data_IF_543862732199
#
_entry.id   IF_543862732199
#
_cell.length_a   1.000
_cell.length_b   1.000
_cell.length_c   1.000
_cell.angle_alpha   90.00
_cell.angle_beta   90.00
_cell.angle_gamma   90.00
#
_symmetry.space_group_name_H-M   'P 1'
#
loop_
_entity.id
_entity.type
_entity.pdbx_description
1 polymer ?
#
# COMPACT_ATOMS: atom_id res chain seq x y z
N UNK A 1 22.26 11.91 9.49
CA UNK A 1 21.53 10.70 9.44
C UNK A 1 21.28 10.87 8.47
N UNK A 2 21.67 9.54 7.86
CA UNK A 2 22.05 9.69 5.88
C UNK A 2 20.63 9.13 5.55
N UNK A 3 20.03 10.10 5.09
CA UNK A 3 18.60 10.33 4.20
C UNK A 3 19.13 9.17 3.03
N UNK A 4 18.37 7.94 3.49
CA UNK A 4 18.64 6.76 2.43
C UNK A 4 18.06 7.20 0.96
N UNK A 5 18.85 7.64 0.48
CA UNK A 5 18.20 8.08 -1.11
C UNK A 5 18.35 6.44 -2.24
N UNK A 6 17.09 5.76 -1.79
CA UNK A 6 16.59 4.42 -2.65
C UNK A 6 17.25 4.65 -3.79
N UNK A 7 17.45 5.87 -4.67
CA UNK A 7 17.75 5.53 -5.67
C UNK A 7 16.41 5.46 -6.63
N UNK A 8 16.31 5.42 -7.61
CA UNK A 8 15.18 5.03 -9.01
C UNK A 8 14.65 4.09 -9.00
N UNK A 9 15.28 3.00 -7.68
CA UNK A 9 14.78 1.42 -8.03
C UNK A 9 14.58 1.09 -6.80
N UNK A 10 13.97 0.37 -6.01
CA UNK A 10 14.00 -0.54 -5.13
C UNK A 10 13.96 -1.93 -5.12
N UNK A 11 14.85 -2.98 -4.65
CA UNK A 11 14.30 -4.03 -4.73
C UNK A 11 14.23 -5.31 -3.66
N UNK A 12 13.67 -5.88 -3.71
CA UNK A 12 13.02 -6.80 -2.31
C UNK A 12 13.41 -7.95 -3.10
N UNK A 13 13.54 -9.47 -2.21
CA UNK A 13 13.26 -10.58 -2.38
C UNK A 13 12.37 -11.25 -3.39
N UNK A 14 12.49 -11.97 -4.16
CA UNK A 14 11.22 -13.09 -5.14
C UNK A 14 10.53 -13.66 -3.79
N UNK A 15 9.19 -13.61 -4.08
CA UNK A 15 8.03 -14.08 -3.32
C UNK A 15 7.79 -12.85 -1.79
N UNK A 16 8.55 -11.60 -1.90
CA UNK A 16 8.08 -10.73 -0.97
C UNK A 16 6.74 -9.48 -1.33
N UNK A 17 6.06 -9.27 -0.35
CA UNK A 17 5.25 -8.29 -0.07
C UNK A 17 5.45 -7.63 0.07
N UNK A 18 5.98 -6.50 -1.06
CA UNK A 18 5.77 -4.71 -0.46
C UNK A 18 4.36 -4.21 -0.17
N UNK A 19 3.70 -3.48 1.14
CA UNK A 19 2.60 -2.60 1.54
C UNK A 19 3.14 -1.21 1.38
N UNK A 20 2.27 0.04 0.34
CA UNK A 20 2.41 1.09 0.03
C UNK A 20 1.62 1.44 1.20
N UNK A 21 2.09 2.03 2.15
CA UNK A 21 1.35 2.88 2.80
C UNK A 21 1.18 4.51 3.05
N UNK A 22 0.71 5.34 3.77
CA UNK A 22 0.48 6.84 3.60
C UNK A 22 -0.27 7.50 3.91
N UNK A 23 -0.14 9.05 4.52
CA UNK A 23 -1.32 9.77 4.76
C UNK A 23 -2.42 9.63 3.75
N UNK A 24 -3.69 9.56 3.72
CA UNK A 24 -4.95 9.70 2.96
C UNK A 24 -4.49 11.49 1.64
N UNK A 25 -3.95 11.49 0.81
CA UNK A 25 -3.84 12.64 0.27
C UNK A 25 -2.25 12.35 -0.18
N UNK A 26 -1.97 10.99 -0.18
CA UNK A 26 -0.22 11.05 0.21
C UNK A 26 0.40 11.15 -1.64
N UNK A 27 -0.72 11.21 -2.32
CA UNK A 27 -0.23 10.67 -3.65
C UNK A 27 0.63 8.98 -4.44
N UNK A 28 -0.09 7.97 -3.14
CA UNK A 28 -0.33 6.09 -3.24
C UNK A 28 -0.14 5.96 -4.25
N UNK A 29 -1.78 6.00 -4.96
CA UNK A 29 -2.25 5.71 -5.71
C UNK A 29 -1.92 6.29 -7.54
N UNK A 30 -1.67 7.29 -7.40
CA UNK A 30 -0.78 8.48 -8.69
C UNK A 30 0.86 7.38 -8.87
N UNK A 31 1.09 7.58 -7.71
CA UNK A 31 2.97 6.48 -7.70
C UNK A 31 2.64 5.40 -8.27
N UNK A 32 1.92 4.81 -8.01
CA UNK A 32 1.39 3.03 -8.39
C UNK A 32 1.34 3.29 -10.04
N UNK A 33 0.23 3.97 -10.42
CA UNK A 33 -0.50 4.52 -11.43
C UNK A 33 0.58 4.52 -12.79
N UNK A 34 1.45 5.69 -12.02
CA UNK A 34 3.12 5.79 -12.82
C UNK A 34 4.13 4.61 -12.93
N UNK A 35 4.03 3.77 -11.82
CA UNK A 35 5.30 2.97 -11.65
C UNK A 35 4.44 1.78 -12.79
N UNK A 36 3.71 1.54 -12.51
CA UNK A 36 2.60 -0.06 -13.28
C UNK A 36 1.83 0.32 -14.38
N UNK A 37 1.82 1.39 -15.01
CA UNK A 37 0.45 2.03 -15.85
C UNK A 37 -0.67 1.71 -15.60
N UNK A 38 -1.10 1.71 -14.33
CA UNK A 38 -2.41 1.71 -14.27
C UNK A 38 -3.44 3.17 -14.18
N UNK A 39 -4.42 2.00 -14.68
CA UNK A 39 -5.56 3.28 -15.42
C UNK A 39 -6.71 3.29 -14.47
N UNK A 40 -6.40 2.80 -13.26
CA UNK A 40 -7.52 2.89 -11.79
C UNK A 40 -9.27 2.42 -12.30
N UNK A 41 -9.36 2.12 -13.65
CA UNK A 41 -10.45 1.37 -13.49
C UNK A 41 -10.40 -0.32 -13.24
N UNK A 42 -9.53 -0.88 -13.47
CA UNK A 42 -8.91 -2.21 -13.08
C UNK A 42 -10.42 -2.76 -12.04
N UNK A 43 -10.22 -4.43 -12.33
CA UNK A 43 -11.22 -4.80 -11.44
C UNK A 43 -10.75 -6.59 -10.99
N UNK A 44 -8.99 -6.28 -11.16
CA UNK A 44 -8.75 -7.96 -11.00
C UNK A 44 -7.04 -7.25 -10.93
N UNK A 45 -5.99 -7.99 -10.25
CA UNK A 45 -4.79 -8.00 -9.67
C UNK A 45 -4.29 -7.19 -11.41
N UNK A 46 -3.32 -6.63 -11.56
CA UNK A 46 -2.71 -6.14 -12.73
C UNK A 46 -1.11 -6.69 -12.74
N UNK A 47 -0.82 -7.68 -13.47
CA UNK A 47 1.03 -8.11 -13.56
C UNK A 47 1.72 -7.25 -14.26
N UNK A 48 2.18 -6.64 -13.60
CA UNK A 48 3.75 -5.99 -14.47
C UNK A 48 4.96 -6.71 -14.45
N UNK A 49 5.04 -6.97 -15.02
CA UNK A 49 6.40 -8.82 -15.08
C UNK A 49 6.06 -9.22 -13.95
N UNK A 50 6.96 -9.66 -13.36
CA UNK A 50 7.08 -10.42 -12.61
C UNK A 50 6.57 -9.99 -10.61
N UNK A 51 5.88 -9.22 -11.32
CA UNK A 51 5.60 -8.21 -10.39
C UNK A 51 3.57 -8.21 -10.32
N UNK A 52 3.04 -8.48 -8.91
CA UNK A 52 1.95 -8.30 -8.86
C UNK A 52 0.95 -7.15 -8.49
N UNK A 53 0.32 -6.34 -9.17
CA UNK A 53 -0.12 -5.12 -8.39
C UNK A 53 -1.48 -5.50 -7.78
N UNK A 54 -2.05 -5.15 -6.62
CA UNK A 54 -2.85 -4.83 -6.20
C UNK A 54 -3.71 -3.92 -5.06
N UNK A 55 -4.47 -3.28 -6.06
CA UNK A 55 -4.96 -2.11 -5.19
C UNK A 55 -6.37 -2.53 -4.53
N UNK A 56 -6.47 -1.98 -3.30
CA UNK A 56 -7.80 -1.49 -2.66
C UNK A 56 -9.22 -1.23 -3.67
N UNK A 57 -8.60 -0.29 -4.50
CA UNK A 57 -9.61 0.16 -5.57
C UNK A 57 -10.17 -0.55 -6.62
N UNK A 58 -8.98 -2.03 -7.10
CA UNK A 58 -9.67 -3.43 -7.91
C UNK A 58 -10.89 -3.89 -7.54
N UNK A 59 -10.24 -4.16 -6.18
CA UNK A 59 -11.62 -5.29 -5.39
C UNK A 59 -12.93 -3.86 -5.23
N UNK A 60 -13.01 -2.35 -5.06
CA UNK A 60 -14.29 -1.52 -4.99
C UNK A 60 -14.71 -1.52 -6.41
N UNK A 61 -13.74 -1.53 -7.44
CA UNK A 61 -14.28 -1.61 -9.04
C UNK A 61 -14.85 -3.10 -9.40
N UNK A 62 -14.64 -4.14 -8.98
CA UNK A 62 -15.07 -5.53 -9.25
C UNK A 62 -16.27 -5.78 -8.33
N UNK A 63 -16.78 -4.77 -7.56
CA UNK A 63 -17.56 -4.99 -6.58
C UNK A 63 -18.76 -3.92 -6.97
N UNK A 64 -18.25 -2.50 -7.65
CA UNK A 64 -18.81 -1.59 -8.03
C UNK A 64 -20.19 -2.04 -8.45
N UNK A 65 -20.48 -2.57 -9.55
CA UNK A 65 -21.69 -3.09 -10.39
C UNK A 65 -22.57 -4.49 -9.50
N UNK A 66 -21.80 -4.65 -8.91
CA UNK A 66 -22.61 -6.20 -7.62
C UNK A 66 -23.11 -5.24 -6.72
N UNK A 67 -22.32 -4.97 -5.67
CA UNK A 67 -22.52 -4.88 -4.49
C UNK A 67 -23.76 -2.86 -4.68
N UNK A 68 -23.76 -2.25 -5.76
CA UNK A 68 -24.47 -1.35 -6.02
C UNK A 68 -25.48 -1.21 -4.79
N UNK A 69 -26.82 -2.26 -4.82
CA UNK A 69 -28.18 -1.82 -3.75
C UNK A 69 -27.47 -2.16 -2.53
N UNK A 70 -26.16 -2.42 -1.63
CA UNK A 70 -25.96 -2.81 -1.13
C UNK A 70 -25.43 -1.83 0.02
N UNK A 71 -25.78 -1.52 1.34
CA UNK A 71 -25.66 -0.53 2.65
C UNK A 71 -23.96 -0.68 2.50
N UNK A 72 -23.33 0.61 2.55
CA UNK A 72 -21.58 0.82 2.58
C UNK A 72 -21.39 -0.18 3.82
N UNK A 73 -21.50 -0.33 4.91
CA UNK A 73 -21.26 -1.22 5.78
C UNK A 73 -21.44 -2.52 5.90
N UNK A 74 -21.66 -3.45 4.95
CA UNK A 74 -21.74 -4.76 4.47
C UNK A 74 -20.83 -5.03 2.99
N UNK A 75 -21.06 -3.33 1.99
CA UNK A 75 -19.72 -3.59 0.63
C UNK A 75 -18.25 -3.35 1.73
N UNK A 76 -18.14 -2.58 2.50
CA UNK A 76 -16.51 -2.52 3.22
C UNK A 76 -15.75 -3.55 3.37
N UNK A 77 -16.31 -4.73 4.24
CA UNK A 77 -15.73 -5.55 4.81
C UNK A 77 -15.55 -6.43 3.43
N UNK A 78 -16.17 -7.14 2.41
CA UNK A 78 -16.56 -7.82 1.15
C UNK A 78 -15.33 -7.62 0.72
N UNK A 79 -15.22 -5.55 0.01
CA UNK A 79 -14.14 -5.43 -0.64
C UNK A 79 -13.14 -5.92 -0.14
N UNK A 80 -13.05 -5.81 1.53
CA UNK A 80 -11.47 -5.80 2.22
C UNK A 80 -11.45 -7.45 1.91
N UNK A 81 -12.23 -7.89 2.26
CA UNK A 81 -12.01 -9.56 2.79
C UNK A 81 -11.28 -9.57 0.48
N UNK A 82 -12.12 -9.63 -0.27
CA UNK A 82 -11.21 -9.76 -1.64
C UNK A 82 -10.09 -9.05 -1.60
N UNK A 83 -9.95 -7.95 -1.11
CA UNK A 83 -8.50 -7.68 -1.31
C UNK A 83 -7.46 -8.26 -0.37
N UNK A 84 -7.69 -8.76 0.82
CA UNK A 84 -6.46 -9.37 1.42
C UNK A 84 -6.70 -10.77 1.02
N UNK A 85 -7.38 -11.15 0.59
CA UNK A 85 -7.81 -12.46 0.16
C UNK A 85 -6.77 -12.62 -1.46
N UNK A 86 -7.14 -11.36 -2.11
CA UNK A 86 -6.33 -11.68 -3.73
C UNK A 86 -4.68 -11.31 -3.37
N UNK A 87 -4.26 -10.87 -1.89
CA UNK A 87 -3.14 -10.70 -1.22
C UNK A 87 -2.44 -12.12 -0.98
N UNK A 88 -3.29 -12.59 -0.36
CA UNK A 88 -2.65 -13.83 0.42
C UNK A 88 -2.69 -15.08 -0.97
N UNK A 89 -3.31 -14.87 -1.38
CA UNK A 89 -3.34 -16.03 -2.69
C UNK A 89 -2.37 -15.75 -3.17
N UNK A 90 -1.82 -14.25 -4.01
CA UNK A 90 -0.54 -14.10 -4.31
C UNK A 90 0.69 -14.53 -3.68
N UNK A 91 0.59 -14.53 -2.31
CA UNK A 91 2.19 -14.67 -1.61
C UNK A 91 1.81 -16.10 -1.27
N UNK A 92 0.99 -16.55 -1.50
CA UNK A 92 1.45 -18.19 -1.47
C UNK A 92 1.40 -18.69 -2.73
N UNK A 93 1.45 -17.83 -3.78
CA UNK A 93 2.39 -18.44 -5.31
C UNK A 93 3.27 -18.55 -5.25
N UNK A 94 4.53 -17.63 -4.27
CA UNK A 94 5.70 -17.11 -4.62
C UNK A 94 5.82 -15.64 -5.11
N UNK A 95 4.77 -15.19 -5.28
CA UNK A 95 4.90 -14.25 -6.52
C UNK A 95 5.67 -12.62 -5.80
N UNK A 96 5.78 -11.82 -6.57
CA UNK A 96 5.98 -10.48 -6.01
C UNK A 96 5.33 -9.78 -5.98
N UNK A 97 4.39 -9.17 -5.43
CA UNK A 97 3.26 -8.46 -4.47
C UNK A 97 3.75 -7.10 -4.20
N UNK A 98 2.85 -5.91 -4.75
CA UNK A 98 3.05 -4.69 -4.20
C UNK A 98 1.56 -4.33 -4.01
N UNK A 99 1.06 -4.05 -2.67
CA UNK A 99 -0.11 -3.92 -2.73
C UNK A 99 -0.18 -2.70 -1.71
N UNK A 100 -1.46 -2.29 -2.16
CA UNK A 100 -1.88 -0.67 -1.35
C UNK A 100 -2.73 -1.17 -0.23
N UNK A 101 -2.29 -0.70 1.00
CA UNK A 101 -2.86 -0.56 2.65
C UNK A 101 -3.54 0.53 2.95
N UNK A 102 -4.70 0.68 3.33
CA UNK A 102 -5.50 1.84 3.99
C UNK A 102 -5.31 1.69 4.88
N UNK A 103 -4.92 0.57 5.73
CA UNK A 103 -4.73 0.54 7.33
C UNK A 103 -4.53 -0.81 7.80
N UNK A 104 -3.20 -1.07 8.40
CA UNK A 104 -2.09 -2.18 8.67
C UNK A 104 -2.92 -2.53 9.78
N UNK A 105 -3.56 -3.85 9.79
CA UNK A 105 -4.09 -4.90 10.33
C UNK A 105 -2.99 -5.53 11.23
N UNK A 106 -2.37 -5.53 12.68
CA UNK A 106 -1.29 -6.14 12.75
C UNK A 106 -1.33 -7.81 12.19
N UNK A 107 -2.32 -8.30 13.08
CA UNK A 107 -2.86 -9.30 12.59
C UNK A 107 -2.96 -10.29 11.09
N UNK A 108 -3.17 -9.44 10.31
CA UNK A 108 -3.00 -9.86 8.94
C UNK A 108 -1.79 -9.65 8.75
N UNK A 109 -0.86 -8.49 8.52
CA UNK A 109 0.85 -8.74 8.73
C UNK A 109 1.11 -9.88 9.11
N UNK A 110 0.77 -10.25 10.13
CA UNK A 110 1.66 -11.26 10.66
C UNK A 110 1.59 -12.92 9.40
N UNK A 111 0.35 -12.83 9.73
CA UNK A 111 -0.51 -14.06 8.37
C UNK A 111 0.49 -13.45 7.34
N UNK A 112 0.91 -12.64 6.31
CA UNK A 112 1.22 -12.16 4.99
C UNK A 112 2.62 -12.40 5.64
N UNK A 113 3.45 -12.26 6.72
CA UNK A 113 5.12 -12.34 6.94
C UNK A 113 5.46 -14.06 6.65
N UNK A 114 4.32 -14.45 7.17
CA UNK A 114 4.31 -16.16 7.81
C UNK A 114 4.28 -16.63 6.10
N UNK A 115 2.96 -16.44 5.53
CA UNK A 115 3.17 -16.84 4.19
C UNK A 115 4.38 -16.46 2.82
N UNK A 116 4.97 -15.43 2.98
CA UNK A 116 5.87 -14.99 2.53
C UNK A 116 7.32 -15.82 3.01
N UNK A 117 7.30 -15.99 4.47
CA UNK A 117 8.39 -17.11 4.52
C UNK A 117 8.23 -18.17 4.03
N UNK A 118 7.32 -18.54 3.69
CA UNK A 118 7.10 -20.07 2.87
C UNK A 118 7.82 -19.80 1.83
N UNK A 119 7.70 -19.36 0.89
CA UNK A 119 8.32 -18.95 -0.32
C UNK A 119 10.28 -17.91 -0.78
N UNK A 120 10.49 -17.69 0.78
CA UNK A 120 12.16 -17.44 1.12
C UNK A 120 12.11 -15.71 1.08
N UNK A 121 10.32 -15.03 0.88
CA UNK A 121 9.94 -13.98 0.63
C UNK A 121 9.79 -13.34 2.22
N UNK A 122 9.99 -12.01 2.35
CA UNK A 122 9.37 -10.97 3.22
C UNK A 122 8.58 -10.35 3.18
N UNK A 123 7.87 -9.45 4.61
CA UNK A 123 7.04 -8.46 4.32
C UNK A 123 7.58 -7.29 4.26
N UNK A 124 7.90 -6.30 3.08
CA UNK A 124 7.97 -4.70 3.55
C UNK A 124 7.25 -3.75 3.37
N UNK A 125 7.41 -3.00 4.12
CA UNK A 125 6.56 -1.49 4.44
C UNK A 125 6.91 -0.40 3.36
N UNK A 126 6.62 0.34 2.06
CA UNK A 126 6.82 1.39 1.99
C UNK A 126 5.99 2.91 2.50
N UNK A 127 6.58 3.27 3.35
CA UNK A 127 5.41 4.59 3.95
C UNK A 127 6.05 5.74 3.27
N UNK A 128 4.94 6.63 2.57
CA UNK A 128 5.13 7.76 2.04
C UNK A 128 5.03 8.63 3.23
N UNK A 129 5.75 9.35 3.46
CA UNK A 129 6.03 10.76 4.25
C UNK A 129 5.52 11.73 3.91
N UNK A 130 4.41 12.13 3.62
CA UNK A 130 3.97 14.04 3.17
C UNK A 130 3.42 14.65 4.34
N UNK A 131 3.76 15.79 4.92
CA UNK A 131 3.78 16.84 5.67
C UNK A 131 1.95 16.87 5.12
N UNK A 132 1.13 16.38 6.65
CA UNK A 132 -0.45 16.73 6.96
C UNK A 132 -0.75 17.31 6.06
N UNK A 133 -0.09 19.09 6.10
CA UNK A 133 -1.14 19.83 5.17
C UNK A 133 -0.92 19.79 3.59
N UNK A 134 -0.02 19.51 3.28
CA UNK A 134 0.12 18.78 1.73
C UNK A 134 -0.17 17.87 1.67
N UNK A 135 -0.92 16.67 2.46
CA UNK A 135 -1.20 15.37 1.87
C UNK A 135 -3.30 16.05 1.99
N UNK A 136 -3.25 17.48 2.43
CA UNK A 136 -4.48 18.05 2.98
C UNK A 136 -4.92 19.00 1.84
N UNK A 137 -3.75 19.57 1.11
CA UNK A 137 -4.09 20.39 0.13
C UNK A 137 -4.53 19.79 -0.99
N UNK A 138 -4.07 18.53 -1.20
CA UNK A 138 -3.29 17.26 -2.53
C UNK A 138 -4.73 16.98 -2.30
N UNK A 139 -5.45 16.15 -0.73
CA UNK A 139 -6.93 16.12 -1.38
C UNK A 139 -8.18 16.93 -1.59
N UNK A 140 -8.17 18.15 -1.25
CA UNK A 140 -8.88 18.97 -1.81
C UNK A 140 -8.70 19.65 -2.96
N UNK A 141 -7.52 20.14 -3.95
CA UNK A 141 -7.49 19.76 -4.91
C UNK A 141 -7.83 18.33 -6.13
N UNK A 142 -8.16 17.70 -5.32
CA UNK A 142 -8.82 16.16 -5.73
C UNK A 142 -10.38 15.98 -5.66
N UNK A 143 -11.26 16.77 -5.22
CA UNK A 143 -12.44 16.84 -4.67
C UNK A 143 -12.76 15.66 -3.86
N UNK A 144 -11.63 15.27 -2.93
CA UNK A 144 -11.93 14.01 -1.91
C UNK A 144 -11.63 14.31 -0.73
N UNK A 145 -12.32 15.05 0.33
CA UNK A 145 -12.13 15.88 1.61
C UNK A 145 -12.72 14.79 2.05
N UNK A 146 -11.82 14.21 3.23
CA UNK A 146 -12.20 13.00 4.62
C UNK A 146 -12.36 14.14 5.17
N UNK A 147 -13.07 14.61 5.99
CA UNK A 147 -13.94 15.12 7.27
C UNK A 147 -12.55 15.72 8.53
N UNK A 148 -12.36 16.42 8.72
CA UNK A 148 -11.32 16.95 9.48
C UNK A 148 -10.56 15.67 10.89
N UNK A 149 -11.97 15.38 11.55
CA UNK A 149 -12.45 14.33 12.59
C UNK A 149 -11.45 12.87 12.05
N UNK A 150 -11.78 12.53 11.11
CA UNK A 150 -11.20 11.41 10.23
C UNK A 150 -9.40 11.46 9.88
N UNK A 151 -9.38 12.50 9.29
CA UNK A 151 -8.25 13.20 8.87
C UNK A 151 -7.22 13.18 10.02
N UNK A 152 -7.25 13.32 11.25
CA UNK A 152 -7.05 13.47 12.60
C UNK A 152 -6.48 12.09 13.32
N UNK A 153 -7.81 11.06 13.05
CA UNK A 153 -7.33 10.06 13.67
C UNK A 153 -5.89 9.29 12.58
N UNK A 154 -6.38 9.64 11.10
CA UNK A 154 -5.55 8.93 10.38
C UNK A 154 -4.11 9.60 10.80
N UNK A 155 -3.96 10.57 10.48
CA UNK A 155 -2.99 11.58 11.79
C UNK A 155 -2.34 11.10 13.05
N UNK A 156 -3.20 10.40 13.66
CA UNK A 156 -2.74 9.94 15.58
C UNK A 156 -2.55 8.46 15.15
N UNK A 157 -2.76 7.62 14.25
CA UNK A 157 -2.28 6.69 13.70
C UNK A 157 -0.76 6.22 12.85
N UNK A 158 -0.61 7.10 12.11
CA UNK A 158 0.22 7.64 11.12
C UNK A 158 1.73 8.00 12.14
N UNK A 159 1.93 8.80 12.88
CA UNK A 159 3.08 9.40 13.75
C UNK A 159 3.47 8.02 14.47
N UNK A 160 2.76 7.09 14.85
CA UNK A 160 3.58 5.78 16.01
C UNK A 160 4.56 5.24 15.28
N UNK A 161 3.37 4.59 13.85
CA UNK A 161 3.81 3.96 12.41
C UNK A 161 5.10 4.66 11.67
N UNK A 162 5.39 5.80 11.79
CA UNK A 162 6.54 6.39 10.90
C UNK A 162 7.55 6.58 12.36
N UNK A 163 7.17 6.91 13.41
CA UNK A 163 8.46 6.58 14.29
C UNK A 163 8.80 5.60 14.77
N UNK A 164 7.92 4.72 14.84
CA UNK A 164 8.87 3.25 14.46
C UNK A 164 9.40 2.86 13.35
N UNK A 165 9.12 2.93 11.98
CA UNK A 165 9.67 3.10 10.87
C UNK A 165 11.20 3.67 10.68
N UNK A 166 11.35 5.16 11.33
CA UNK A 166 12.44 5.34 11.52
C UNK A 166 13.41 4.95 12.44
N UNK A 167 12.99 4.59 13.09
CA UNK A 167 13.42 3.79 14.49
C UNK A 167 13.92 2.18 13.94
N UNK A 168 14.09 2.14 12.21
CA UNK A 168 14.37 0.62 11.88
C UNK A 168 13.35 -0.40 11.82
N UNK A 169 11.86 -0.51 13.18
CA UNK A 169 12.06 -2.01 13.50
C UNK A 169 10.33 -1.62 13.61
N UNK A 170 9.61 -2.09 12.52
CA UNK A 170 7.94 -2.21 12.38
C UNK A 170 7.73 -4.08 12.45
N UNK A 171 7.75 -4.70 13.28
CA UNK A 171 7.20 -5.77 13.54
C UNK A 171 5.94 -6.06 13.04
N UNK A 172 5.31 -7.36 12.02
CA UNK A 172 6.50 -8.12 11.63
C UNK A 172 7.03 -7.97 10.09
N UNK A 173 6.96 -6.67 9.60
CA UNK A 173 7.19 -6.48 8.68
C UNK A 173 9.11 -6.63 8.42
N UNK A 174 10.01 -7.78 7.89
CA UNK A 174 11.13 -7.15 7.14
C UNK A 174 12.28 -6.58 7.26
N UNK A 175 11.30 -5.14 6.56
CA UNK A 175 12.37 -4.00 6.35
C UNK A 175 11.10 -3.05 6.21
N UNK A 176 11.21 -1.56 6.25
CA UNK A 176 10.58 -0.56 6.04
C UNK A 176 11.37 0.73 5.33
N UNK A 177 10.96 1.52 4.58
CA UNK A 177 11.95 2.18 3.78
C UNK A 177 10.17 3.21 3.94
N UNK A 178 10.97 4.87 4.60
CA UNK A 178 10.51 5.88 4.48
C UNK A 178 10.82 6.89 3.26
N UNK A 179 9.93 7.16 2.30
CA UNK A 179 9.83 7.86 1.26
C UNK A 179 9.22 9.35 1.68
N UNK A 180 9.78 10.33 1.54
CA UNK A 180 9.33 11.23 1.38
C UNK A 180 8.25 11.77 -0.14
N UNK A 181 8.24 12.60 -0.60
CA UNK A 181 7.12 13.05 -1.63
C UNK A 181 8.24 13.04 -2.88
N UNK A 182 9.47 13.44 -2.29
CA UNK A 182 10.37 14.29 -3.43
C UNK A 182 11.10 12.64 -4.37
N UNK A 183 11.46 11.46 -3.42
CA UNK A 183 11.92 10.22 -3.31
C UNK A 183 11.00 9.55 -3.94
N UNK A 184 9.64 9.85 -3.73
CA UNK A 184 8.67 9.24 -4.27
C UNK A 184 8.44 9.29 -5.61
N UNK A 185 8.28 10.86 -5.94
CA UNK A 185 8.24 11.10 -7.29
C UNK A 185 9.64 10.76 -8.12
N UNK A 186 11.04 10.62 -7.58
CA UNK A 186 11.95 9.91 -8.21
C UNK A 186 11.73 8.19 -8.56
N UNK A 187 11.31 8.03 -7.45
CA UNK A 187 10.92 5.99 -7.52
C UNK A 187 10.41 5.48 -9.36
N UNK A 188 11.24 5.10 -9.77
CA UNK A 188 10.37 4.60 -11.39
C UNK A 188 10.66 3.21 -11.18
N UNK A 189 10.83 2.44 -10.74
CA UNK A 189 10.89 0.81 -10.54
C UNK A 189 10.80 0.01 -8.83
N UNK A 190 9.98 -0.83 -8.67
CA UNK A 190 10.13 -1.68 -7.50
C UNK A 190 10.08 -3.09 -8.28
N UNK A 191 11.61 -4.05 -8.10
CA UNK A 191 12.00 -5.04 -8.58
C UNK A 191 11.71 -6.42 -7.66
N UNK A 192 11.70 -7.28 -7.76
CA UNK A 192 11.65 -8.90 -6.89
C UNK A 192 13.08 -9.31 -7.81
N UNK A 193 13.78 -10.08 -6.99
CA UNK A 193 14.92 -10.84 -7.54
C UNK A 193 15.08 -11.76 -6.27
#
# INVERSE_FOLDING_TARGET
MDEVDPGPALHYPAGSLVLVAGLPGAGKSTLLNRLYGLRGDETAPVPAGDVLVIDSGQARNWWARRLRPLPAVLRTPLIHTTHVWRIGRAVLRGRGVVAHTRGTWPHILHLFAWMARLHGGGVHLILIDVDPETARAGQFARGRVVTRTTFQRHCRRWRPLLDSARGGTVPPAAGVTVLDRDTADKLQVIRFH
#
